data_IF_782390199069
#
_entry.id   IF_782390199069
#
_cell.length_a   1.000
_cell.length_b   1.000
_cell.length_c   1.000
_cell.angle_alpha   90.00
_cell.angle_beta   90.00
_cell.angle_gamma   90.00
#
_symmetry.space_group_name_H-M   'P 1'
#
loop_
_entity.id
_entity.type
_entity.pdbx_description
1 polymer ?
#
# COMPACT_ATOMS: atom_id res chain seq x y z
N UNK A 1 1.94 -22.70 3.07
CA UNK A 1 1.35 -21.35 3.32
C UNK A 1 1.28 -20.74 4.47
N UNK A 2 1.75 -19.87 5.39
CA UNK A 2 0.84 -20.25 6.49
C UNK A 2 -0.22 -19.81 6.57
N UNK A 3 -0.84 -19.90 7.62
CA UNK A 3 -2.35 -18.96 7.33
C UNK A 3 -2.26 -17.82 7.85
N UNK A 4 -2.62 -16.60 7.45
CA UNK A 4 -2.12 -15.29 8.20
C UNK A 4 -3.34 -13.92 8.21
N UNK A 5 -4.96 -15.26 8.41
CA UNK A 5 -6.00 -14.58 8.50
C UNK A 5 -6.60 -13.73 9.50
N UNK A 6 -5.71 -14.20 10.57
CA UNK A 6 -5.81 -13.17 11.65
C UNK A 6 -4.71 -11.86 11.88
N UNK A 7 -4.17 -11.76 10.79
CA UNK A 7 -3.43 -10.70 10.73
C UNK A 7 -4.37 -9.52 9.93
N UNK A 8 -4.06 -8.51 10.67
CA UNK A 8 -4.95 -7.29 9.90
C UNK A 8 -3.98 -5.77 9.87
N UNK A 9 -3.86 -5.65 8.96
CA UNK A 9 -2.87 -4.67 7.84
C UNK A 9 -4.18 -3.23 7.37
N UNK A 10 -3.36 -2.24 7.83
CA UNK A 10 -4.38 -0.86 7.74
C UNK A 10 -3.44 0.26 7.01
N UNK A 11 -3.41 0.64 5.94
CA UNK A 11 -2.47 0.99 5.42
C UNK A 11 -3.24 2.54 4.68
N UNK A 12 -2.85 4.61 5.47
CA UNK A 12 -3.01 5.50 4.83
C UNK A 12 -2.56 6.10 4.14
N UNK A 13 -2.93 6.48 3.15
CA UNK A 13 -2.33 7.13 2.42
C UNK A 13 -3.14 8.76 1.83
N UNK A 14 -2.44 9.60 0.94
CA UNK A 14 -3.16 10.87 0.98
C UNK A 14 -3.77 10.65 -0.76
N UNK A 15 -3.41 10.22 -1.69
CA UNK A 15 -4.05 9.82 -3.01
C UNK A 15 -4.30 8.78 -3.59
N UNK A 16 -4.80 8.50 -4.12
CA UNK A 16 -4.88 6.90 -5.17
C UNK A 16 -3.98 6.98 -6.20
N UNK A 17 -2.62 6.38 -5.88
CA UNK A 17 -1.52 6.15 -6.72
C UNK A 17 -0.25 5.77 -6.03
N UNK A 18 -0.32 6.82 -4.59
CA UNK A 18 0.56 6.49 -3.27
C UNK A 18 0.95 4.96 -3.05
N UNK A 19 -0.55 3.85 -2.99
CA UNK A 19 0.23 2.67 -1.86
C UNK A 19 0.29 2.17 -2.89
N UNK A 20 0.23 2.20 -4.04
CA UNK A 20 1.31 1.39 -5.57
C UNK A 20 2.51 1.55 -5.50
N UNK A 21 2.74 2.98 -5.59
CA UNK A 21 4.32 3.04 -5.06
C UNK A 21 5.14 3.01 -4.42
N UNK A 22 4.67 3.32 -2.72
CA UNK A 22 5.15 3.09 -1.56
C UNK A 22 5.30 1.52 -0.89
N UNK A 23 3.83 1.04 -1.32
CA UNK A 23 3.41 -0.36 -0.45
C UNK A 23 2.85 -1.37 -1.22
N UNK A 24 2.71 -1.18 -2.42
CA UNK A 24 2.11 -2.58 -3.90
C UNK A 24 2.60 -3.53 -3.14
N UNK A 25 3.92 -3.64 -3.45
CA UNK A 25 4.42 -5.35 -2.72
C UNK A 25 3.91 -5.89 -1.79
N UNK A 26 4.15 -5.14 -0.51
CA UNK A 26 3.87 -5.49 0.70
C UNK A 26 2.46 -5.64 1.00
N UNK A 27 1.67 -4.69 0.11
CA UNK A 27 0.47 -4.92 0.54
C UNK A 27 -0.45 -6.37 -0.65
N UNK A 28 0.44 -6.69 -1.53
CA UNK A 28 0.34 -7.98 -2.59
C UNK A 28 0.57 -9.20 -1.70
N UNK A 29 2.36 -9.05 -0.86
CA UNK A 29 2.71 -10.01 -0.07
C UNK A 29 1.54 -10.52 0.81
N UNK A 30 0.81 -9.60 1.98
CA UNK A 30 -0.09 -9.76 2.64
C UNK A 30 -1.40 -10.36 2.39
N UNK A 31 -2.06 -9.52 1.46
CA UNK A 31 -3.18 -10.09 1.12
C UNK A 31 -3.07 -11.64 0.29
N UNK A 32 -1.99 -11.84 -0.25
CA UNK A 32 -1.60 -13.05 -0.92
C UNK A 32 -1.62 -13.95 0.14
N UNK A 33 -0.89 -14.21 1.13
CA UNK A 33 -0.83 -14.71 2.19
C UNK A 33 -2.31 -14.78 3.43
N UNK A 34 -3.09 -14.25 3.13
CA UNK A 34 -4.32 -14.31 3.36
C UNK A 34 -4.60 -13.45 4.98
N UNK A 35 -3.90 -12.64 4.94
CA UNK A 35 -3.69 -11.08 5.74
C UNK A 35 -4.75 -10.45 5.11
N UNK A 36 -5.84 -9.96 6.61
CA UNK A 36 -6.92 -8.87 5.95
C UNK A 36 -5.94 -7.36 5.69
N UNK A 37 -6.32 -6.90 4.60
CA UNK A 37 -5.54 -5.34 4.18
C UNK A 37 -6.34 -4.66 4.02
N UNK A 38 -6.40 -3.64 4.12
CA UNK A 38 -7.49 -2.18 4.29
C UNK A 38 -6.64 -1.19 3.92
N UNK A 39 -7.14 -0.77 2.83
CA UNK A 39 -6.47 0.80 2.42
C UNK A 39 -7.70 1.99 2.49
N UNK A 40 -7.04 2.65 3.41
CA UNK A 40 -7.60 4.25 3.66
C UNK A 40 -6.49 5.53 2.72
N UNK A 41 -7.47 5.86 1.33
CA UNK A 41 -7.24 7.07 0.58
C UNK A 41 -7.76 7.81 1.24
N UNK A 42 -6.99 9.57 1.52
CA UNK A 42 -7.92 10.37 2.12
C UNK A 42 -8.79 11.57 1.59
N UNK A 43 -8.03 11.61 0.20
CA UNK A 43 -8.62 12.50 -1.30
C UNK A 43 -9.00 11.26 -2.24
N UNK A 44 -9.16 12.01 -3.71
CA UNK A 44 -9.50 11.28 -5.06
C UNK A 44 -8.13 12.07 -5.78
N UNK A 45 -7.26 12.94 -5.40
CA UNK A 45 -6.23 13.56 -5.90
C UNK A 45 -6.53 14.24 -7.19
N UNK A 46 -7.35 15.17 -6.74
CA UNK A 46 -8.07 15.90 -7.87
C UNK A 46 -7.11 16.93 -8.08
N UNK A 47 -6.47 17.33 -8.07
CA UNK A 47 -5.54 18.51 -8.55
C UNK A 47 -4.25 17.51 -8.73
N UNK A 48 -3.97 17.02 -8.97
CA UNK A 48 -2.95 15.69 -9.86
C UNK A 48 -2.81 16.40 -11.44
N UNK A 49 -1.90 16.40 -12.16
CA UNK A 49 -1.41 16.67 -13.26
C UNK A 49 -1.66 15.38 -14.61
N UNK A 50 -1.96 15.85 -15.46
CA UNK A 50 -2.91 14.38 -15.97
C UNK A 50 -2.12 14.00 -17.27
N UNK A 51 -1.20 12.88 -17.32
CA UNK A 51 -0.16 12.53 -17.70
C UNK A 51 -0.80 12.03 -19.65
N UNK A 52 -1.55 11.14 -19.69
CA UNK A 52 -2.03 11.34 -20.98
C UNK A 52 -2.75 12.30 -21.74
N UNK A 53 -2.30 13.01 -22.41
CA UNK A 53 -2.81 14.47 -23.65
C UNK A 53 -4.30 13.58 -24.18
N UNK A 54 -4.99 12.80 -24.42
CA UNK A 54 -6.17 12.27 -24.50
C UNK A 54 -7.41 12.86 -23.35
N UNK A 55 -6.53 12.62 -21.97
CA UNK A 55 -7.30 12.46 -20.77
C UNK A 55 -7.15 13.73 -20.37
N UNK A 56 -6.75 14.74 -20.87
CA UNK A 56 -6.06 16.05 -20.27
C UNK A 56 -7.32 16.97 -19.97
N UNK A 57 -8.86 16.51 -20.67
CA UNK A 57 -9.71 17.27 -20.26
C UNK A 57 -10.34 17.16 -18.70
N UNK A 58 -9.53 15.60 -18.35
CA UNK A 58 -10.37 15.31 -17.06
C UNK A 58 -9.58 16.43 -16.09
N UNK A 59 -8.64 17.29 -15.93
CA UNK A 59 -7.82 18.62 -15.50
C UNK A 59 -8.95 19.08 -14.35
N UNK A 60 -8.60 19.78 -13.44
CA UNK A 60 -9.29 20.53 -12.23
C UNK A 60 -9.81 22.01 -12.83
N UNK A 61 -8.53 22.22 -13.22
CA UNK A 61 -9.04 23.80 -14.67
C UNK A 61 -9.66 23.06 -15.54
N UNK A 62 -10.09 22.30 -16.28
CA UNK A 62 -11.24 22.08 -17.36
C UNK A 62 -12.31 21.24 -16.92
N UNK A 63 -13.03 20.12 -17.02
CA UNK A 63 -14.09 19.49 -16.69
C UNK A 63 -13.86 19.16 -14.90
N UNK A 64 -12.69 19.04 -14.48
CA UNK A 64 -12.52 18.91 -13.26
C UNK A 64 -13.39 17.42 -12.70
N UNK A 65 -12.58 16.59 -13.24
CA UNK A 65 -13.72 15.17 -13.55
C UNK A 65 -12.20 14.12 -13.42
N UNK A 66 -10.77 14.39 -12.99
CA UNK A 66 -9.99 13.36 -12.95
C UNK A 66 -10.33 12.65 -11.54
N UNK A 67 -10.66 13.19 -10.27
CA UNK A 67 -10.53 12.49 -8.92
C UNK A 67 -11.70 11.53 -9.48
N UNK A 68 -12.91 11.36 -9.68
CA UNK A 68 -13.84 10.49 -10.14
C UNK A 68 -13.60 9.22 -11.07
N UNK A 69 -12.36 9.72 -11.98
CA UNK A 69 -11.94 8.69 -12.67
C UNK A 69 -10.84 8.00 -11.82
N UNK A 70 -10.00 8.71 -11.05
CA UNK A 70 -8.69 7.73 -10.50
C UNK A 70 -9.88 7.33 -9.45
N UNK A 71 -11.03 7.39 -9.16
CA UNK A 71 -11.30 6.09 -8.45
C UNK A 71 -11.49 4.96 -8.80
N UNK A 72 -11.75 4.97 -10.22
CA UNK A 72 -11.66 3.51 -11.15
C UNK A 72 -10.46 3.02 -11.28
N UNK A 73 -9.07 3.87 -11.61
CA UNK A 73 -7.65 3.10 -11.16
C UNK A 73 -7.33 2.75 -10.44
N UNK A 74 -7.59 3.19 -8.90
CA UNK A 74 -7.39 2.66 -7.74
C UNK A 74 -8.06 1.61 -7.54
N UNK A 75 -9.55 1.45 -8.14
CA UNK A 75 -10.17 -0.06 -7.75
C UNK A 75 -9.51 -1.43 -8.85
N UNK A 76 -9.24 -0.48 -9.97
CA UNK A 76 -8.36 -1.26 -10.72
C UNK A 76 -7.08 -1.53 -10.66
N UNK A 77 -6.24 -1.07 -9.76
CA UNK A 77 -4.54 -1.12 -8.64
C UNK A 77 -4.79 -1.95 -7.63
N UNK A 78 -6.15 -2.17 -7.23
CA UNK A 78 -6.64 -2.68 -5.28
C UNK A 78 -6.79 -4.54 -6.26
N UNK A 79 -7.31 -4.51 -7.03
CA UNK A 79 -7.73 -5.33 -8.29
C UNK A 79 -5.76 -6.25 -8.26
N UNK A 80 -5.22 -5.62 -9.13
CA UNK A 80 -4.10 -6.05 -9.16
C UNK A 80 -2.95 -6.60 -8.11
N UNK A 81 -3.55 -5.78 -6.59
CA UNK A 81 -2.61 -6.22 -5.68
C UNK A 81 -3.62 -7.07 -4.57
N UNK A 82 -4.66 -7.73 -5.22
CA UNK A 82 -5.38 -8.97 -4.20
C UNK A 82 -6.12 -8.19 -3.20
N UNK A 83 -6.16 -6.71 -2.72
CA UNK A 83 -6.83 -6.13 -1.94
C UNK A 83 -8.25 -5.83 -2.02
N UNK A 84 -8.78 -6.72 -1.52
CA UNK A 84 -10.32 -5.81 -1.60
C UNK A 84 -11.16 -4.86 -1.01
N UNK A 85 -10.22 -4.52 0.35
CA UNK A 85 -11.24 -3.82 1.27
C UNK A 85 -10.28 -2.49 1.16
N UNK A 86 -10.77 -1.17 0.05
CA UNK A 86 -10.34 0.11 0.29
C UNK A 86 -11.69 0.93 0.33
N UNK A 87 -10.84 1.85 0.72
CA UNK A 87 -12.17 3.08 1.61
C UNK A 87 -11.57 4.50 0.92
N UNK A 88 -12.73 5.30 1.06
CA UNK A 88 -12.29 6.62 1.43
C UNK A 88 -12.06 7.40 2.49
N UNK A 89 -11.55 8.12 3.12
CA UNK A 89 -11.89 8.90 4.41
C UNK A 89 -12.79 9.80 4.21
N UNK A 90 -13.88 8.98 5.22
CA UNK A 90 -15.37 10.17 5.33
C UNK A 90 -16.36 9.77 4.11
N UNK A 91 -15.80 8.85 3.27
CA UNK A 91 -16.10 8.39 1.74
C UNK A 91 -15.98 9.41 0.85
N UNK A 92 -16.31 8.56 -0.47
CA UNK A 92 -15.65 9.70 -1.98
C UNK A 92 -15.77 11.01 -2.11
N UNK A 93 -14.72 11.92 -1.69
CA UNK A 93 -14.76 13.23 -2.20
C UNK A 93 -15.45 14.07 -0.62
N UNK A 94 -15.47 13.22 0.34
CA UNK A 94 -15.14 14.06 1.14
C UNK A 94 -14.33 15.05 1.80
N UNK A 95 -13.12 14.91 1.44
CA UNK A 95 -11.93 15.73 1.37
C UNK A 95 -11.42 16.02 0.20
N UNK A 96 -11.30 17.16 -0.47
CA UNK A 96 -10.34 17.19 -2.16
C UNK A 96 -8.91 17.36 -1.52
N UNK A 97 -8.56 17.30 -2.59
CA UNK A 97 -6.72 17.41 -2.73
C UNK A 97 -6.44 19.09 -2.48
N UNK A 98 -5.51 19.00 -1.83
CA UNK A 98 -4.74 20.32 -1.48
C UNK A 98 -3.75 20.97 -2.63
N UNK A 99 -3.84 20.65 -3.54
CA UNK A 99 -2.63 20.41 -4.41
C UNK A 99 -1.44 20.59 -3.71
N UNK A 100 -0.09 21.08 -4.66
CA UNK A 100 1.32 20.92 -3.52
C UNK A 100 1.13 22.17 -2.69
N UNK A 101 2.54 22.18 -1.85
CA UNK A 101 2.50 23.51 -1.03
C UNK A 101 2.51 24.34 -1.19
N UNK A 102 2.07 25.71 -0.85
CA UNK A 102 2.01 26.90 -1.41
C UNK A 102 0.94 27.51 -2.23
N UNK A 103 0.29 26.41 -3.04
CA UNK A 103 -0.74 27.31 -4.08
C UNK A 103 -2.17 27.04 -3.40
N UNK A 104 -2.84 28.56 -4.31
CA UNK A 104 -3.97 28.78 -3.60
C UNK A 104 -5.08 27.66 -2.83
N UNK A 105 -4.75 26.18 -3.32
CA UNK A 105 -5.99 25.33 -3.44
C UNK A 105 -5.40 25.06 -1.87
N UNK A 106 -4.54 25.10 -1.40
CA UNK A 106 -4.42 24.69 0.04
C UNK A 106 -5.63 25.60 1.26
N UNK A 107 -5.75 26.68 0.50
CA UNK A 107 -7.06 27.46 1.31
C UNK A 107 -8.22 27.03 0.80
N UNK A 108 -8.71 25.99 -0.06
CA UNK A 108 -9.81 25.54 -0.69
C UNK A 108 -11.14 25.33 0.62
N UNK A 109 -11.84 25.92 0.63
CA UNK A 109 -13.16 25.50 1.61
C UNK A 109 -13.19 23.91 1.19
N UNK A 110 -13.10 22.65 2.29
CA UNK A 110 -12.56 21.30 1.68
C UNK A 110 -11.33 20.40 1.56
N UNK A 111 -10.69 21.49 1.27
CA UNK A 111 -9.15 20.88 0.97
C UNK A 111 -8.45 20.19 2.44
N UNK A 112 -8.67 19.27 1.96
CA UNK A 112 -7.73 17.79 3.12
C UNK A 112 -6.75 18.91 3.73
N UNK A 113 -5.77 19.38 3.65
CA UNK A 113 -4.73 20.20 4.31
C UNK A 113 -5.67 21.35 5.53
N UNK A 114 -6.55 21.83 4.87
CA UNK A 114 -7.37 22.85 5.52
C UNK A 114 -8.52 22.68 6.57
N UNK A 115 -8.25 21.45 6.53
CA UNK A 115 -9.40 20.88 7.53
C UNK A 115 -8.75 20.18 8.72
N UNK A 116 -9.14 20.54 10.08
CA UNK A 116 -8.78 20.49 11.42
C UNK A 116 -8.61 18.76 11.46
N UNK A 117 -7.46 18.20 12.25
CA UNK A 117 -7.25 17.12 12.36
C UNK A 117 -8.37 16.45 13.22
N UNK A 118 -8.64 17.11 14.43
CA UNK A 118 -9.48 16.44 15.78
C UNK A 118 -11.19 16.45 14.54
N UNK A 119 -11.43 17.48 12.92
CA UNK A 119 -12.59 17.10 12.53
C UNK A 119 -12.02 15.86 11.48
N UNK A 120 -11.02 15.65 10.86
CA UNK A 120 -10.68 14.13 10.53
C UNK A 120 -11.10 13.11 10.55
N UNK A 121 -9.87 13.21 12.08
CA UNK A 121 -9.67 12.14 12.57
C UNK A 121 -10.97 11.04 12.69
N UNK A 122 -12.12 11.31 13.84
CA UNK A 122 -13.08 10.69 13.48
C UNK A 122 -13.76 9.84 12.52
N UNK A 123 -13.58 10.14 11.34
CA UNK A 123 -13.86 9.30 9.94
C UNK A 123 -12.97 7.55 10.11
N UNK A 124 -11.32 7.90 10.82
CA UNK A 124 -10.39 7.09 10.22
C UNK A 124 -10.53 6.69 11.77
N UNK A 125 -11.14 6.81 13.01
CA UNK A 125 -11.57 6.57 14.29
C UNK A 125 -12.78 4.79 14.14
N UNK A 126 -13.56 5.64 13.40
CA UNK A 126 -14.16 4.70 13.41
C UNK A 126 -13.83 3.21 12.37
N UNK A 127 -13.48 3.72 11.08
CA UNK A 127 -12.15 2.28 10.63
C UNK A 127 -11.43 1.59 11.22
N UNK A 128 -11.02 2.04 11.95
CA UNK A 128 -9.53 1.39 13.55
C UNK A 128 -10.18 0.68 14.30
N UNK A 129 -11.47 1.00 14.54
CA UNK A 129 -12.50 0.76 15.27
C UNK A 129 -13.14 -0.80 14.55
N UNK A 130 -13.93 -0.26 13.94
CA UNK A 130 -14.59 -1.27 12.66
C UNK A 130 -13.25 -2.56 12.53
N UNK A 131 -12.17 -2.18 11.75
CA UNK A 131 -11.42 -3.36 10.99
C UNK A 131 -10.48 -4.07 12.03
N UNK A 132 -10.10 -2.92 13.42
CA UNK A 132 -9.45 -3.69 14.51
C UNK A 132 -8.11 -3.77 13.81
N UNK A 133 -7.34 -3.14 13.27
CA UNK A 133 -6.01 -3.68 12.32
C UNK A 133 -4.94 -3.80 14.20
N UNK A 134 -4.06 -4.62 13.80
CA UNK A 134 -2.83 -4.64 14.73
C UNK A 134 -1.89 -3.52 14.33
N UNK A 135 -1.47 -3.55 12.45
CA UNK A 135 -0.35 -2.73 12.46
C UNK A 135 -1.10 -1.41 11.23
N UNK A 136 -0.45 -0.76 11.97
CA UNK A 136 -0.93 0.63 10.70
C UNK A 136 0.73 1.22 10.00
N UNK A 137 0.41 1.32 9.34
CA UNK A 137 1.27 2.13 7.69
C UNK A 137 1.00 3.20 7.67
N UNK A 138 1.66 4.32 7.55
CA UNK A 138 1.65 6.03 6.95
C UNK A 138 2.76 6.61 6.79
N UNK A 139 2.81 8.08 6.04
CA UNK A 139 3.66 8.91 6.05
C UNK A 139 4.56 9.17 7.18
N UNK A 140 5.52 9.53 7.17
CA UNK A 140 6.76 10.40 8.13
C UNK A 140 6.00 11.70 8.30
N UNK A 141 6.06 12.25 9.78
CA UNK A 141 5.83 13.93 9.82
C UNK A 141 5.88 14.82 8.64
N UNK A 142 7.16 14.64 7.68
CA UNK A 142 7.06 15.47 6.62
C UNK A 142 6.39 15.24 5.49
N UNK A 143 5.67 14.16 5.25
CA UNK A 143 4.52 13.84 4.61
C UNK A 143 5.78 13.01 3.22
N UNK A 144 6.36 12.37 3.79
CA UNK A 144 8.15 11.89 2.63
C UNK A 144 8.40 13.18 1.77
N UNK A 145 7.82 13.64 1.42
CA UNK A 145 8.86 15.06 0.83
C UNK A 145 8.39 16.69 0.55
N UNK A 146 7.03 16.62 1.49
CA UNK A 146 6.83 17.74 1.96
C UNK A 146 5.23 17.97 1.67
N UNK A 147 4.40 16.95 0.94
CA UNK A 147 3.23 17.25 0.44
C UNK A 147 1.85 17.88 1.58
N UNK A 148 1.46 18.87 1.43
CA UNK A 148 0.13 19.14 2.56
C UNK A 148 -0.71 17.96 2.38
N UNK A 149 -0.96 17.17 2.14
CA UNK A 149 -2.12 16.03 1.89
C UNK A 149 -1.46 14.70 2.74
N UNK A 150 0.12 14.60 2.46
CA UNK A 150 0.86 13.68 3.37
C UNK A 150 1.00 13.92 4.56
N UNK A 151 1.29 14.89 4.49
CA UNK A 151 1.68 15.77 6.28
C UNK A 151 -0.18 15.90 6.89
N UNK A 152 -1.06 16.03 6.25
CA UNK A 152 -2.17 15.42 6.65
C UNK A 152 -2.23 14.49 7.09
N UNK A 153 -2.47 13.73 6.20
CA UNK A 153 -2.65 11.93 6.28
C UNK A 153 -1.85 11.51 7.64
N UNK A 154 -0.40 11.60 7.67
CA UNK A 154 0.29 11.16 8.80
C UNK A 154 -0.33 11.72 9.91
N UNK A 155 -0.85 13.11 10.63
CA UNK A 155 -1.31 13.94 11.20
C UNK A 155 -2.59 13.32 11.70
N UNK A 156 -3.60 12.86 10.50
CA UNK A 156 -4.70 11.99 11.24
C UNK A 156 -4.67 11.06 10.93
N UNK A 157 -3.67 10.14 10.97
CA UNK A 157 -3.48 8.75 10.93
C UNK A 157 -3.11 8.47 12.61
N UNK A 158 -1.83 9.59 12.89
CA UNK A 158 -1.60 9.64 14.52
C UNK A 158 -2.64 9.68 15.24
N UNK A 159 -3.12 10.62 15.04
CA UNK A 159 -4.18 11.28 16.03
C UNK A 159 -5.38 10.23 15.94
N UNK A 160 -6.03 9.49 14.97
CA UNK A 160 -6.90 8.48 14.66
C UNK A 160 -6.71 7.27 15.91
N UNK A 161 -4.83 7.01 15.67
CA UNK A 161 -4.74 5.85 16.02
C UNK A 161 -4.60 6.06 18.10
N UNK A 162 -5.10 7.19 17.79
CA UNK A 162 -4.27 7.65 19.85
C UNK A 162 -5.78 7.88 19.88
N UNK A 163 -6.75 8.71 19.35
CA UNK A 163 -8.42 8.36 20.19
C UNK A 163 -9.51 7.04 20.14
N UNK A 164 -8.53 6.55 18.96
CA UNK A 164 -9.30 4.98 18.75
C UNK A 164 -9.30 4.18 20.17
N UNK A 165 -7.60 4.21 20.69
CA UNK A 165 -7.51 3.47 21.77
C UNK A 165 -8.46 3.97 22.91
N UNK A 166 -8.37 5.15 23.37
CA UNK A 166 -9.36 5.89 24.06
C UNK A 166 -11.21 5.37 24.26
N UNK A 167 -10.95 4.80 25.72
CA UNK A 167 -12.67 3.96 25.73
C UNK A 167 -13.45 5.38 25.85
N UNK A 168 -13.10 6.52 26.30
CA UNK A 168 -14.45 7.24 26.23
C UNK A 168 -14.76 8.46 24.95
N UNK A 169 -13.73 8.34 24.25
CA UNK A 169 -14.00 8.98 22.65
C UNK A 169 -14.91 8.51 22.00
N UNK A 170 -15.88 8.89 21.51
CA UNK A 170 -17.10 8.74 20.36
C UNK A 170 -17.46 7.10 20.62
N UNK A 171 -17.64 6.43 21.37
CA UNK A 171 -18.29 5.53 22.17
C UNK A 171 -19.20 5.20 20.43
N UNK A 172 -20.00 6.12 19.78
CA UNK A 172 -20.75 5.77 18.76
C UNK A 172 -20.09 5.23 17.93
N UNK A 173 -19.18 5.27 17.68
CA UNK A 173 -18.09 4.85 16.62
C UNK A 173 -17.68 3.21 16.53
N UNK A 174 -17.79 2.87 17.55
CA UNK A 174 -17.30 1.14 18.19
C UNK A 174 -16.93 1.44 18.99
N UNK A 175 -16.25 -0.17 19.46
CA UNK A 175 -15.14 -0.42 21.09
C UNK A 175 -13.88 0.38 20.53
N UNK A 176 -13.39 0.65 21.67
CA UNK A 176 -12.23 1.17 21.84
C UNK A 176 -10.82 -0.36 21.04
N UNK A 177 -10.08 0.31 20.20
CA UNK A 177 -8.86 -0.43 20.15
C UNK A 177 -7.20 0.12 19.79
N UNK A 178 -6.50 -0.63 20.28
CA UNK A 178 -5.31 0.18 20.46
C UNK A 178 -4.82 -0.83 18.78
N UNK A 179 -3.79 0.09 17.86
CA UNK A 179 -3.05 -0.82 17.63
C UNK A 179 -2.04 -0.77 18.07
N UNK A 180 -0.84 -1.82 17.74
CA UNK A 180 0.04 -2.47 18.79
C UNK A 180 1.27 -1.85 17.90
N UNK A 181 1.34 -1.83 16.49
CA UNK A 181 2.37 -1.12 15.64
C UNK A 181 2.09 -0.26 14.70
N UNK A 182 3.15 0.87 14.53
CA UNK A 182 2.46 1.85 13.52
C UNK A 182 3.89 2.40 12.96
N UNK A 183 3.95 2.19 11.85
CA UNK A 183 5.49 1.94 10.63
C UNK A 183 4.77 3.29 9.79
N UNK A 184 6.20 4.26 9.42
CA UNK A 184 5.95 4.51 7.99
C UNK A 184 7.30 4.39 7.49
N UNK A 185 6.36 4.88 6.21
CA UNK A 185 7.50 4.41 4.65
C UNK A 185 8.82 5.17 4.78
N UNK A 186 9.49 4.44 4.39
CA UNK A 186 10.93 5.21 3.93
C UNK A 186 11.83 4.44 2.79
N UNK A 187 12.88 4.78 2.62
CA UNK A 187 13.86 3.89 1.56
C UNK A 187 15.18 4.51 2.42
N UNK A 188 15.60 3.51 2.44
CA UNK A 188 17.17 3.49 2.45
C UNK A 188 18.51 4.04 1.51
N UNK A 189 19.25 5.38 2.24
CA UNK A 189 19.80 6.13 0.85
C UNK A 189 20.84 4.69 0.16
N UNK A 190 21.49 3.73 0.59
CA UNK A 190 22.18 2.94 0.17
C UNK A 190 21.37 2.52 -1.24
N UNK A 191 20.09 1.74 -0.78
CA UNK A 191 19.01 1.67 -1.74
C UNK A 191 18.76 2.34 -2.98
N UNK A 192 18.53 3.66 -2.39
CA UNK A 192 17.68 5.02 -3.76
C UNK A 192 19.46 4.75 -4.90
N UNK A 193 20.76 4.66 -3.89
CA UNK A 193 21.92 5.21 -4.91
C UNK A 193 22.22 4.19 -5.81
N UNK A 194 21.66 2.81 -5.18
CA UNK A 194 21.71 1.55 -5.80
C UNK A 194 20.78 1.41 -7.27
N UNK A 195 19.13 1.87 -7.03
CA UNK A 195 18.37 2.18 -7.77
C UNK A 195 18.45 3.16 -8.83
N UNK A 196 19.28 4.32 -8.41
CA UNK A 196 19.60 5.15 -9.93
C UNK A 196 20.98 4.98 -10.21
N UNK A 197 21.91 3.80 -9.66
CA UNK A 197 22.88 3.39 -10.41
C UNK A 197 22.60 2.49 -11.62
N UNK A 198 21.57 1.60 -11.22
CA UNK A 198 20.52 1.07 -12.28
C UNK A 198 19.98 1.72 -13.47
N UNK A 199 19.27 2.47 -13.05
CA UNK A 199 18.77 3.38 -14.09
C UNK A 199 19.38 3.99 -14.61
N UNK A 200 20.50 4.66 -14.84
CA UNK A 200 21.92 5.42 -15.75
C UNK A 200 22.07 4.32 -16.17
N UNK A 201 22.66 3.21 -15.94
CA UNK A 201 23.54 1.90 -16.89
C UNK A 201 22.15 1.90 -17.56
N UNK A 202 20.70 1.72 -17.68
CA UNK A 202 19.76 1.52 -18.33
C UNK A 202 19.81 2.50 -19.21
N UNK A 203 20.46 3.49 -19.23
CA UNK A 203 20.14 4.71 -20.44
C UNK A 203 19.01 5.69 -20.07
N UNK A 204 18.70 5.28 -18.94
CA UNK A 204 17.52 6.41 -18.09
C UNK A 204 15.89 6.13 -18.68
N UNK A 205 15.86 4.61 -18.69
CA UNK A 205 14.62 4.13 -19.83
C UNK A 205 14.21 5.29 -20.65
N UNK A 206 13.04 4.69 -21.08
CA UNK A 206 12.29 5.75 -21.74
C UNK A 206 11.43 7.51 -21.56
N UNK A 207 12.36 7.82 -20.16
CA UNK A 207 12.32 8.84 -19.57
C UNK A 207 12.62 10.46 -20.12
N UNK A 208 12.39 11.28 -20.72
CA UNK A 208 13.43 12.50 -20.83
C UNK A 208 14.41 12.84 -19.79
N UNK A 209 14.37 12.62 -18.33
CA UNK A 209 15.41 12.49 -17.12
C UNK A 209 15.15 11.43 -15.91
N UNK A 210 16.21 12.05 -15.56
CA UNK A 210 16.65 11.37 -14.42
C UNK A 210 16.34 11.56 -13.01
N UNK A 211 15.33 11.59 -11.79
CA UNK A 211 15.47 12.40 -10.67
C UNK A 211 16.84 12.00 -9.85
N UNK A 212 16.88 12.47 -8.93
CA UNK A 212 17.60 12.79 -8.06
C UNK A 212 17.51 12.63 -6.43
N UNK A 213 18.49 11.44 -5.69
CA UNK A 213 17.72 10.90 -4.81
C UNK A 213 17.35 11.70 -3.64
N UNK A 214 17.49 12.68 -4.05
CA UNK A 214 16.53 14.14 -2.60
C UNK A 214 14.70 13.84 -3.02
N UNK A 215 14.98 13.40 -4.15
CA UNK A 215 13.89 13.85 -4.93
C UNK A 215 12.82 12.73 -4.67
N UNK A 216 13.00 11.46 -4.34
CA UNK A 216 12.26 10.39 -3.63
C UNK A 216 11.80 10.35 -2.22
N UNK A 217 10.45 10.67 -1.60
CA UNK A 217 9.98 10.38 -0.83
C UNK A 217 10.28 9.42 0.22
N UNK A 218 10.63 10.29 0.99
CA UNK A 218 11.04 9.39 2.32
C UNK A 218 12.44 8.58 2.75
N UNK A 219 13.28 9.17 1.48
CA UNK A 219 14.81 9.36 1.70
C UNK A 219 15.74 9.33 3.15
N UNK A 220 16.39 8.00 3.73
CA UNK A 220 16.93 8.54 5.24
C UNK A 220 18.01 7.33 5.13
N UNK A 221 18.68 8.49 6.22
CA UNK A 221 20.03 6.92 6.50
C UNK A 221 19.68 5.84 6.82
N UNK A 222 20.14 4.70 6.62
CA UNK A 222 20.23 3.53 6.54
C UNK A 222 20.31 2.98 8.17
N UNK A 223 20.50 3.93 9.19
CA UNK A 223 20.36 3.22 10.50
C UNK A 223 18.73 3.50 10.77
N UNK A 224 18.33 4.48 10.17
CA UNK A 224 16.78 4.55 10.46
C UNK A 224 15.64 3.68 10.44
N UNK A 225 16.09 2.44 9.10
CA UNK A 225 15.29 1.64 8.76
C UNK A 225 15.54 0.31 10.06
N UNK A 226 14.36 0.16 10.68
CA UNK A 226 13.94 -1.04 11.34
C UNK A 226 13.45 -2.21 10.58
N UNK A 227 12.81 -2.38 9.83
CA UNK A 227 11.99 -2.95 8.77
C UNK A 227 12.17 -2.90 7.59
N UNK A 228 12.38 -4.63 6.99
CA UNK A 228 12.55 -4.85 5.77
C UNK A 228 11.78 -5.77 5.32
N UNK A 229 10.53 -5.29 3.93
CA UNK A 229 9.34 -6.38 3.89
C UNK A 229 9.80 -6.94 2.15
N UNK A 230 10.33 -8.33 1.83
CA UNK A 230 10.81 -9.08 0.98
C UNK A 230 9.64 -9.21 -0.08
N UNK A 231 9.27 -8.11 -1.14
CA UNK A 231 8.24 -8.04 -2.36
C UNK A 231 8.20 -8.61 -3.15
N UNK A 232 9.89 -9.31 -3.79
CA UNK A 232 10.27 -9.38 -5.12
C UNK A 232 9.59 -10.35 -5.87
N UNK A 233 9.07 -11.23 -4.93
CA UNK A 233 7.63 -12.17 -5.80
C UNK A 233 6.90 -11.84 -6.23
N UNK A 234 6.06 -10.00 -5.80
CA UNK A 234 4.97 -9.54 -5.99
C UNK A 234 5.24 -8.40 -7.07
N UNK A 235 6.94 -7.95 -7.52
CA UNK A 235 6.93 -7.14 -7.80
C UNK A 235 6.15 -6.96 -9.14
N UNK A 236 5.97 -8.04 -9.82
CA UNK A 236 4.92 -7.69 -10.77
C UNK A 236 3.66 -7.59 -10.86
N UNK A 237 2.80 -7.65 -9.49
CA UNK A 237 1.46 -7.21 -9.34
C UNK A 237 1.74 -5.70 -8.52
N UNK A 238 3.01 -5.41 -8.49
CA UNK A 238 2.67 -3.57 -7.51
C UNK A 238 3.14 -3.12 -9.21
N UNK A 239 4.24 -3.47 -9.90
CA UNK A 239 4.23 -2.83 -11.42
C UNK A 239 2.89 -3.04 -12.48
N UNK A 240 1.93 -3.99 -12.27
CA UNK A 240 0.53 -3.66 -12.64
C UNK A 240 -0.07 -2.01 -12.29
N UNK A 241 -0.20 -2.58 -10.83
CA UNK A 241 -1.06 -1.73 -9.77
C UNK A 241 -1.12 -0.27 -9.91
N UNK A 242 0.89 0.19 -9.90
CA UNK A 242 1.09 1.48 -10.73
C UNK A 242 0.25 1.69 -12.12
N UNK A 243 0.31 0.26 -13.21
CA UNK A 243 0.13 0.91 -14.50
C UNK A 243 -1.26 0.98 -14.50
N UNK A 244 -2.27 0.96 -13.47
CA UNK A 244 -3.84 1.41 -13.40
C UNK A 244 -3.80 2.51 -12.97
N UNK A 245 -2.93 3.30 -12.54
CA UNK A 245 -2.81 4.80 -12.22
C UNK A 245 -2.61 5.47 -13.52
N UNK A 246 -2.63 5.18 -14.91
CA UNK A 246 -2.77 5.63 -15.76
C UNK A 246 -2.34 7.18 -16.09
N UNK A 247 -3.23 7.75 -15.66
CA UNK A 247 -3.60 9.09 -15.50
C UNK A 247 -2.48 9.82 -14.77
N UNK A 248 -1.36 9.42 -13.88
CA UNK A 248 -0.73 9.61 -12.72
C UNK A 248 0.96 8.68 -13.09
N UNK A 249 0.93 7.84 -13.69
CA UNK A 249 2.02 6.97 -13.68
C UNK A 249 2.67 6.48 -15.07
N UNK A 250 3.13 6.81 -15.40
CA UNK A 250 3.85 6.10 -16.86
C UNK A 250 5.17 5.49 -16.21
N UNK A 251 4.87 4.11 -16.74
CA UNK A 251 5.89 2.61 -16.17
C UNK A 251 6.70 1.90 -17.35
N UNK A 252 8.14 2.02 -17.32
CA UNK A 252 8.70 1.43 -18.32
C UNK A 252 9.61 0.45 -17.39
N UNK A 253 9.25 -0.57 -18.01
CA UNK A 253 10.15 -2.24 -16.88
C UNK A 253 10.23 -1.98 -15.41
N UNK A 254 11.22 -1.60 -15.13
CA UNK A 254 11.52 -1.82 -13.38
C UNK A 254 11.80 0.04 -13.11
N UNK A 255 11.17 0.54 -13.94
CA UNK A 255 10.87 2.38 -13.54
C UNK A 255 9.74 2.48 -14.08
N UNK A 256 9.71 3.99 -13.26
CA UNK A 256 8.74 4.92 -13.38
C UNK A 256 9.03 6.67 -13.99
N UNK A 257 7.97 6.62 -14.01
CA UNK A 257 8.01 8.65 -13.56
C UNK A 257 6.43 9.28 -13.51
N UNK A 258 6.61 10.00 -12.89
CA UNK A 258 5.66 11.11 -12.70
C UNK A 258 4.84 11.93 -13.98
N UNK A 259 4.39 12.95 -13.44
CA UNK A 259 4.15 14.33 -14.62
C UNK A 259 5.41 14.79 -14.66
N UNK A 260 6.51 14.61 -13.75
CA UNK A 260 7.40 15.35 -14.19
C UNK A 260 8.68 14.80 -14.90
N UNK A 261 8.30 13.59 -15.59
CA UNK A 261 9.04 13.14 -16.68
C UNK A 261 10.27 12.63 -16.07
N UNK A 262 10.69 12.06 -14.87
CA UNK A 262 11.96 12.55 -13.91
C UNK A 262 11.46 10.78 -13.75
N UNK A 263 12.50 9.70 -14.87
CA UNK A 263 12.51 8.47 -14.18
C UNK A 263 13.10 8.02 -12.92
N UNK A 264 12.38 7.20 -12.12
CA UNK A 264 12.78 6.57 -10.93
C UNK A 264 12.75 5.07 -10.75
N UNK A 265 13.47 4.49 -10.00
CA UNK A 265 13.56 2.99 -9.71
C UNK A 265 12.50 2.12 -9.15
N UNK A 266 11.56 1.12 -9.11
CA UNK A 266 10.35 0.47 -9.01
C UNK A 266 11.15 -0.02 -7.85
N UNK A 267 11.14 0.15 -6.43
CA UNK A 267 11.27 -1.15 -5.63
C UNK A 267 10.32 -2.11 -4.84
N UNK A 268 10.57 -3.45 -5.25
CA UNK A 268 10.33 -4.60 -4.43
C UNK A 268 10.43 -4.60 -3.50
N UNK A 269 11.14 -4.88 -3.00
CA UNK A 269 11.69 -4.54 -1.23
C UNK A 269 11.02 -2.99 -1.01
N UNK A 270 10.25 -3.28 0.10
CA UNK A 270 9.67 -2.32 0.89
C UNK A 270 10.29 -1.86 2.22
N UNK A 271 10.63 -0.77 2.61
CA UNK A 271 10.92 -0.22 3.91
C UNK A 271 10.67 0.63 5.34
N UNK A 272 10.57 0.25 6.35
CA UNK A 272 10.16 0.84 7.07
C UNK A 272 10.56 1.47 8.43
N UNK A 273 10.29 2.18 9.25
CA UNK A 273 10.76 2.60 10.21
C UNK A 273 9.72 2.53 11.36
N UNK A 274 9.53 1.51 12.32
CA UNK A 274 8.90 1.32 13.26
C UNK A 274 9.11 2.71 14.09
N UNK A 275 7.59 3.14 14.45
CA UNK A 275 7.68 4.28 15.21
C UNK A 275 6.68 4.45 16.31
N UNK A 276 5.79 3.33 16.84
CA UNK A 276 5.08 2.79 18.11
C UNK A 276 5.34 1.29 17.90
N UNK A 277 5.19 0.92 19.15
CA UNK A 277 5.25 -0.56 19.47
C UNK A 277 6.98 -1.25 19.66
N UNK A 278 6.82 -2.37 19.78
CA UNK A 278 8.08 -3.09 20.83
C UNK A 278 8.59 -3.81 19.82
N UNK A 279 9.80 -3.74 18.74
CA UNK A 279 10.47 -4.69 17.64
C UNK A 279 10.38 -6.23 17.99
N UNK A 280 10.16 -6.49 17.01
CA UNK A 280 10.36 -8.02 17.11
C UNK A 280 10.99 -8.70 17.02
N UNK A 281 12.07 -7.68 16.18
CA UNK A 281 13.59 -8.63 16.04
C UNK A 281 14.29 -8.06 17.29
N UNK A 282 15.86 -8.93 17.18
CA UNK A 282 17.15 -8.57 18.06
C UNK A 282 17.68 -7.12 17.73
N UNK A 283 18.06 -6.29 19.01
CA UNK A 283 18.79 -5.24 19.11
C UNK A 283 19.69 -5.06 18.10
N UNK A 284 19.37 -4.29 16.71
CA UNK A 284 20.50 -3.70 15.51
C UNK A 284 20.44 -4.85 14.28
N UNK A 285 19.23 -5.61 14.79
CA UNK A 285 18.76 -6.12 13.17
C UNK A 285 17.00 -5.76 12.79
N UNK A 286 17.19 -5.86 11.53
CA UNK A 286 15.47 -5.35 11.17
C UNK A 286 14.27 -6.41 10.91
N UNK A 287 13.67 -6.41 11.28
CA UNK A 287 12.30 -6.99 10.94
C UNK A 287 11.90 -7.19 9.26
N UNK A 288 11.87 -8.41 9.02
CA UNK A 288 11.17 -8.89 8.14
C UNK A 288 9.70 -9.40 8.31
N UNK A 289 8.99 -9.05 8.70
CA UNK A 289 7.62 -8.91 8.96
C UNK A 289 6.42 -7.97 9.66
N UNK A 290 5.69 -7.00 9.29
CA UNK A 290 5.38 -5.85 10.34
C UNK A 290 4.72 -6.30 11.31
N UNK A 291 4.44 -7.79 11.52
CA UNK A 291 3.92 -8.45 12.57
C UNK A 291 4.44 -8.96 13.37
N UNK A 292 6.10 -8.63 13.35
CA UNK A 292 6.85 -9.13 14.09
C UNK A 292 6.62 -9.14 15.31
N UNK A 293 7.05 -9.98 16.33
CA UNK A 293 6.75 -9.66 17.96
C UNK A 293 5.35 -9.87 18.31
N UNK A 294 4.37 -9.48 17.88
CA UNK A 294 2.99 -9.91 17.98
C UNK A 294 2.58 -11.04 18.35
N UNK A 295 2.15 -12.03 19.37
CA UNK A 295 2.09 -12.59 19.99
C UNK A 295 0.19 -13.62 19.28
N UNK A 296 0.32 -14.89 19.09
CA UNK A 296 -0.78 -15.42 18.54
C UNK A 296 -1.17 -15.50 17.14
N UNK A 297 -0.13 -14.23 16.13
CA UNK A 297 -0.57 -14.02 14.94
C UNK A 297 0.76 -14.58 13.81
N UNK A 298 1.37 -15.71 14.54
CA UNK A 298 2.65 -16.27 13.66
C UNK A 298 2.26 -17.35 13.02
N UNK A 299 0.95 -17.50 12.69
CA UNK A 299 0.17 -18.03 11.36
C UNK A 299 0.44 -19.85 11.84
N UNK A 300 -0.76 -20.37 11.69
CA UNK A 300 -0.43 -22.41 11.77
C UNK A 300 0.26 -22.70 10.57
N UNK A 301 1.07 -23.61 10.90
CA UNK A 301 2.06 -24.60 9.35
C UNK A 301 0.52 -25.10 8.92
N UNK A 302 0.48 -24.89 7.83
CA UNK A 302 -0.59 -25.49 6.90
C UNK A 302 -0.16 -27.05 7.09
N UNK A 303 -1.47 -27.60 7.41
CA UNK A 303 -1.52 -28.97 7.65
C UNK A 303 -1.33 -29.78 6.31
N UNK A 304 0.13 -30.11 5.88
CA UNK A 304 0.17 -31.15 5.03
C UNK A 304 -1.13 -32.43 4.72
N UNK A 305 -1.86 -31.99 4.12
CA UNK A 305 -3.22 -32.59 3.41
C UNK A 305 -2.64 -34.04 3.49
N UNK A 306 -3.46 -34.93 4.02
CA UNK A 306 -3.09 -36.18 3.67
C UNK A 306 -3.33 -36.87 2.30
N UNK A 307 -1.77 -36.96 1.48
CA UNK A 307 -2.01 -37.57 0.27
C UNK A 307 -3.24 -38.75 -0.34
N UNK A 308 -4.19 -38.77 -0.30
CA UNK A 308 -4.98 -40.10 -1.17
C UNK A 308 -4.10 -40.89 -1.20
N UNK A 309 -4.42 -42.06 -1.01
CA UNK A 309 -3.38 -43.18 -0.89
C UNK A 309 -4.69 -43.64 -1.92
N UNK A 310 -4.92 -43.53 -3.13
CA UNK A 310 -5.57 -44.28 -4.40
C UNK A 310 -4.76 -45.76 -3.89
N UNK A 311 -5.88 -46.68 -3.38
CA UNK A 311 -5.89 -48.02 -3.45
C UNK A 311 -6.05 -48.61 -5.00
N UNK A 312 -4.64 -48.67 -5.34
CA UNK A 312 -4.83 -49.58 -7.11
C UNK A 312 -5.17 -51.07 -6.43
N UNK A 313 -6.83 -51.41 -6.73
CA UNK A 313 -6.78 -53.08 -6.35
C UNK A 313 -7.11 -53.53 -8.15
N UNK A 314 -6.31 -53.77 -7.88
CA UNK A 314 -6.40 -54.79 -9.47
C UNK A 314 -7.50 -55.59 -9.94
N UNK A 315 -7.95 -55.23 -11.21
CA UNK A 315 -9.47 -56.30 -11.35
C UNK A 315 -8.86 -57.89 -11.77
N UNK A 316 -9.93 -58.86 -10.70
CA UNK A 316 -9.74 -60.33 -10.88
C UNK A 316 -9.69 -60.50 -12.57
N UNK A 317 -8.97 -61.37 -12.76
CA UNK A 317 -8.38 -62.07 -13.91
C UNK A 317 -9.61 -62.72 -14.91
N UNK A 318 -10.27 -62.77 -15.89
CA UNK A 318 -10.99 -63.86 -16.61
C UNK A 318 -10.26 -64.69 -17.40
N UNK A 319 -10.63 -65.85 -17.08
CA UNK A 319 -10.13 -66.93 -17.16
C UNK A 319 -10.75 -67.31 -18.68
N UNK A 320 -9.83 -68.03 -19.74
CA UNK A 320 -10.54 -67.99 -21.08
C UNK A 320 -11.30 -69.20 -21.17
N UNK A 321 -12.28 -69.68 -22.03
CA UNK A 321 -12.78 -70.69 -22.59
C UNK A 321 -12.68 -70.58 -23.91
N UNK A 322 -11.98 -71.88 -24.52
CA UNK A 322 -12.03 -71.92 -25.76
C UNK A 322 -13.29 -72.20 -26.87
N UNK A 323 -13.97 -72.39 -27.66
CA UNK A 323 -14.62 -72.99 -28.05
C UNK A 323 -15.10 -72.61 -29.67
N UNK A 324 -14.58 -72.96 -30.50
CA UNK A 324 -14.54 -73.68 -31.95
C UNK A 324 -16.10 -73.77 -32.75
N UNK A 325 -15.33 -73.20 -33.64
CA UNK A 325 -15.86 -73.61 -35.43
C UNK A 325 -17.41 -72.92 -35.87
N UNK A 326 -16.91 -71.88 -36.69
CA UNK A 326 -17.26 -72.00 -38.00
C UNK A 326 -17.07 -71.03 -39.29
#
# INVERSE_FOLDING_TARGET
MKDLSARRLLLVHAHPDDESINNGATMALYAATGAQVTLVTCTLGEEGEVIPPDLAHLAPDRDDRLGPHRVGELAAAMKELGVADHRFLGGPGRFRDSGMMGVPQNRRAGAFWNTDVDDAAPYLVEIIRSVRPQVLVTYDPNGGYGHPDHIQAHRVAMRAAELAGERAFRRDLGEAHAIAKIYWNRVPRSVAEEGFARLRAAGGADFPGIAEINDIPGVVDDSEITTEIDGTVYASRKTAAMRAHATQIAVDGPFFALSNDLGQPVFATEYYQLVRGEPGAPPGEREHDLFAGLKGLEGAEASEHPTDRADHADPPGTAGTEGAAE
#
